data_IF_498728695091
#
_entry.id   IF_498728695091
#
_cell.length_a   1.000
_cell.length_b   1.000
_cell.length_c   1.000
_cell.angle_alpha   90.00
_cell.angle_beta   90.00
_cell.angle_gamma   90.00
#
_symmetry.space_group_name_H-M   'P 1'
#
loop_
_entity.id
_entity.type
_entity.pdbx_description
1 polymer ?
#
# COMPACT_ATOMS: atom_id res chain seq x y z
N UNK A 1 -12.49 10.96 -29.12
CA UNK A 1 -11.90 11.67 -28.27
C UNK A 1 -13.05 11.10 -26.48
N UNK A 2 -13.98 11.56 -26.38
CA UNK A 2 -14.65 11.55 -24.94
C UNK A 2 -14.49 9.99 -24.96
N UNK A 3 -14.74 8.53 -25.21
CA UNK A 3 -14.45 7.58 -25.09
C UNK A 3 -13.00 7.19 -23.91
N UNK A 4 -11.85 7.89 -24.40
CA UNK A 4 -10.62 7.93 -24.19
C UNK A 4 -10.34 8.65 -22.50
N UNK A 5 -11.51 9.85 -22.45
CA UNK A 5 -11.27 10.63 -21.32
C UNK A 5 -12.03 9.88 -20.50
N UNK A 6 -13.43 9.05 -20.82
CA UNK A 6 -13.88 8.04 -19.74
C UNK A 6 -13.18 6.82 -19.08
N UNK A 7 -12.26 6.29 -20.14
CA UNK A 7 -11.82 5.41 -19.46
C UNK A 7 -10.63 5.77 -18.71
N UNK A 8 -9.87 7.28 -19.04
CA UNK A 8 -8.84 7.10 -17.74
C UNK A 8 -9.40 7.37 -16.39
N UNK A 9 -10.80 8.21 -16.56
CA UNK A 9 -11.31 8.77 -15.57
C UNK A 9 -11.96 7.50 -14.64
N UNK A 10 -12.14 5.95 -15.63
CA UNK A 10 -12.76 4.87 -14.45
C UNK A 10 -11.17 3.98 -14.36
N UNK A 11 -10.33 4.11 -14.62
CA UNK A 11 -9.07 3.59 -14.68
C UNK A 11 -8.32 4.07 -13.33
N UNK A 12 -8.75 5.51 -13.05
CA UNK A 12 -8.26 6.54 -11.80
C UNK A 12 -8.97 5.73 -10.69
N UNK A 13 -10.30 6.17 -10.91
CA UNK A 13 -11.12 5.81 -9.70
C UNK A 13 -10.62 4.59 -9.26
N UNK A 14 -10.97 3.23 -10.19
CA UNK A 14 -10.34 1.60 -9.77
C UNK A 14 -9.50 1.87 -9.45
N UNK A 15 -8.03 2.17 -9.59
CA UNK A 15 -6.59 2.11 -9.36
C UNK A 15 -6.71 2.85 -7.76
N UNK A 16 -7.24 3.94 -7.38
CA UNK A 16 -7.09 5.22 -6.03
C UNK A 16 -8.06 3.50 -5.15
N UNK A 17 -9.17 3.70 -5.52
CA UNK A 17 -10.31 2.05 -4.83
C UNK A 17 -9.28 1.18 -4.15
N UNK A 18 -8.38 0.49 -5.25
CA UNK A 18 -7.44 -0.51 -4.93
C UNK A 18 -6.36 -0.23 -4.04
N UNK A 19 -5.85 1.23 -4.61
CA UNK A 19 -4.61 1.18 -3.29
C UNK A 19 -5.31 1.79 -2.15
N UNK A 20 -6.58 2.03 -2.17
CA UNK A 20 -6.63 2.49 -0.10
C UNK A 20 -7.32 1.22 0.32
N UNK A 21 -7.75 0.22 -0.23
CA UNK A 21 -7.78 -0.74 0.44
C UNK A 21 -6.28 -1.48 0.56
N UNK A 22 -5.06 -1.24 0.04
CA UNK A 22 -4.14 -1.95 0.21
C UNK A 22 -4.02 -3.67 0.25
N UNK A 23 -3.21 -3.73 0.37
CA UNK A 23 -2.33 -5.30 0.28
C UNK A 23 -2.40 -5.91 1.59
N UNK A 24 -2.57 -7.19 2.57
CA UNK A 24 -2.55 -7.58 3.61
C UNK A 24 -0.66 -7.61 3.62
N UNK A 25 -0.29 -7.46 4.42
CA UNK A 25 1.46 -7.75 4.70
C UNK A 25 1.52 -8.84 5.67
N UNK A 26 2.53 -9.84 5.43
CA UNK A 26 2.29 -10.75 6.12
C UNK A 26 3.50 -10.65 7.40
N UNK A 27 2.39 -10.08 8.18
CA UNK A 27 3.09 -9.54 9.66
C UNK A 27 3.06 -10.89 10.54
N UNK A 28 3.83 -10.83 11.62
CA UNK A 28 3.99 -11.55 12.88
C UNK A 28 3.07 -10.89 13.85
N UNK A 29 2.59 -11.60 14.73
CA UNK A 29 1.58 -11.24 15.61
C UNK A 29 2.11 -9.57 16.66
N UNK A 30 1.26 -9.06 17.09
CA UNK A 30 1.63 -7.52 17.98
C UNK A 30 2.78 -6.91 17.43
N UNK A 31 3.36 -6.84 16.15
CA UNK A 31 3.68 -5.70 15.13
C UNK A 31 3.64 -5.48 13.96
N UNK A 32 4.02 -4.39 14.09
CA UNK A 32 3.08 -3.26 13.13
C UNK A 32 4.72 -2.61 12.25
N UNK A 33 4.27 -1.87 11.50
CA UNK A 33 5.25 -1.02 10.88
C UNK A 33 5.01 0.90 11.41
N UNK A 34 6.27 0.87 11.29
CA UNK A 34 6.99 2.02 11.38
C UNK A 34 6.21 3.22 10.59
N UNK A 35 5.63 4.48 10.90
CA UNK A 35 4.90 5.41 10.08
C UNK A 35 5.64 6.17 8.84
N UNK A 36 7.05 5.96 9.01
CA UNK A 36 8.11 6.44 7.67
C UNK A 36 9.00 4.92 7.25
N UNK A 37 7.62 4.47 6.89
CA UNK A 37 8.02 3.38 6.08
C UNK A 37 7.90 3.83 3.96
N UNK A 38 9.54 3.16 4.03
CA UNK A 38 9.93 3.72 2.12
C UNK A 38 9.47 2.84 1.31
N UNK A 39 8.97 3.19 0.18
CA UNK A 39 8.82 2.53 -1.28
C UNK A 39 9.66 2.61 -2.28
N UNK A 40 10.49 1.70 -2.74
CA UNK A 40 11.05 1.75 -3.91
C UNK A 40 10.70 1.11 -5.14
N UNK A 41 10.82 1.24 -5.81
CA UNK A 41 10.08 0.61 -7.63
C UNK A 41 11.66 -0.15 -8.29
N UNK A 42 11.54 -1.25 -8.18
CA UNK A 42 12.37 -1.72 -8.80
C UNK A 42 11.87 -2.47 -9.96
N UNK A 43 12.78 -3.03 -11.05
CA UNK A 43 12.11 -3.69 -12.37
C UNK A 43 11.60 -5.50 -11.31
N UNK A 44 10.40 -5.60 -11.82
CA UNK A 44 9.96 -6.83 -11.26
C UNK A 44 9.60 -6.75 -9.73
N UNK A 45 9.93 -6.08 -8.81
CA UNK A 45 9.73 -5.72 -7.37
C UNK A 45 9.30 -4.52 -6.93
N UNK A 46 8.16 -4.40 -6.22
CA UNK A 46 8.42 -3.02 -5.17
C UNK A 46 8.87 -4.01 -3.63
N UNK A 47 10.07 -2.78 -3.11
CA UNK A 47 10.41 -2.95 -2.28
C UNK A 47 10.06 -2.19 -1.19
N UNK A 48 9.43 -2.88 0.28
CA UNK A 48 8.82 -1.91 0.74
C UNK A 48 10.20 -1.78 2.21
N UNK A 49 10.52 -1.08 2.96
CA UNK A 49 11.19 -0.84 3.70
C UNK A 49 10.80 0.27 4.92
N UNK A 50 10.75 -0.38 6.46
CA UNK A 50 9.91 0.47 7.42
C UNK A 50 10.64 -0.47 8.46
N UNK A 51 10.91 0.22 9.45
CA UNK A 51 11.08 -0.27 10.97
C UNK A 51 10.00 -1.11 11.66
N UNK A 52 10.07 -2.07 12.34
CA UNK A 52 8.87 -3.13 13.34
C UNK A 52 8.75 -2.31 14.40
N UNK A 53 7.21 -2.11 14.82
CA UNK A 53 7.06 -1.51 15.63
C UNK A 53 6.82 -2.62 16.65
N UNK A 54 6.89 -3.30 17.72
CA UNK A 54 6.24 -4.34 19.07
C UNK A 54 4.99 -3.46 19.66
N UNK A 55 3.48 -3.66 18.97
CA UNK A 55 2.46 -3.20 19.87
C UNK A 55 1.86 -4.29 20.83
N UNK A 56 2.84 -3.36 21.90
CA UNK A 56 2.62 -3.65 23.64
C UNK A 56 1.30 -3.23 23.74
N UNK A 57 0.35 -3.58 23.72
CA UNK A 57 -0.92 -3.28 24.50
C UNK A 57 -0.83 -3.56 26.00
N UNK A 58 -0.28 -2.70 26.89
CA UNK A 58 -0.27 -2.78 28.32
C UNK A 58 -1.55 -2.81 28.75
N UNK A 59 -2.30 -3.33 29.35
CA UNK A 59 -3.81 -3.42 29.93
C UNK A 59 -3.91 -2.30 31.26
#
# INVERSE_FOLDING_TARGET
>A
MILKTLLIDIIKVFAQSLLHVGVPLPVVDNVTLANDAYIVTKTGFVRISSDFIYEHSIP
#
